data_IF_420079705216
#
_entry.id   IF_420079705216
#
_cell.length_a   1.000
_cell.length_b   1.000
_cell.length_c   1.000
_cell.angle_alpha   90.00
_cell.angle_beta   90.00
_cell.angle_gamma   90.00
#
_symmetry.space_group_name_H-M   'P 1'
#
loop_
_entity.id
_entity.type
_entity.pdbx_description
1 polymer ?
#
# COMPACT_ATOMS: atom_id res chain seq x y z
N UNK A 1 -20.31 12.95 -15.82
CA UNK A 1 -20.01 11.48 -15.14
C UNK A 1 -19.23 12.09 -13.77
N UNK A 2 -19.84 11.53 -12.48
CA UNK A 2 -18.99 11.41 -11.19
C UNK A 2 -17.24 11.65 -11.49
N UNK A 3 -16.43 12.08 -10.75
CA UNK A 3 -15.26 12.28 -10.88
C UNK A 3 -14.87 10.66 -9.78
N UNK A 4 -15.86 10.54 -9.15
CA UNK A 4 -15.19 8.53 -8.63
C UNK A 4 -15.41 7.66 -9.73
N UNK A 5 -16.81 7.86 -10.65
CA UNK A 5 -16.85 6.66 -11.78
C UNK A 5 -15.66 7.02 -12.84
N UNK A 6 -15.32 8.13 -12.92
CA UNK A 6 -14.02 7.75 -13.99
C UNK A 6 -12.90 6.98 -12.72
N UNK A 7 -12.34 7.46 -11.72
CA UNK A 7 -11.42 6.73 -11.04
C UNK A 7 -11.83 5.17 -11.00
N UNK A 8 -13.13 4.74 -11.09
CA UNK A 8 -13.39 3.14 -10.35
C UNK A 8 -13.27 3.23 -12.07
N UNK A 9 -13.94 3.80 -12.96
CA UNK A 9 -13.64 2.96 -14.62
C UNK A 9 -12.06 2.62 -14.92
N UNK A 10 -11.06 3.68 -14.71
CA UNK A 10 -9.60 3.63 -15.04
C UNK A 10 -9.14 2.60 -14.18
N UNK A 11 -9.46 2.04 -12.83
CA UNK A 11 -9.31 1.37 -11.97
C UNK A 11 -9.29 -0.05 -12.34
N UNK A 12 -10.26 -0.28 -12.93
CA UNK A 12 -10.84 -1.85 -13.26
C UNK A 12 -9.98 -2.26 -14.31
N UNK A 13 -9.51 -1.74 -15.23
CA UNK A 13 -8.67 -2.34 -16.34
C UNK A 13 -7.35 -3.14 -15.04
N UNK A 14 -6.82 -2.60 -14.20
CA UNK A 14 -5.72 -2.36 -13.70
C UNK A 14 -5.50 -3.86 -12.43
N UNK A 15 -6.98 -4.15 -12.12
CA UNK A 15 -6.96 -4.66 -11.07
C UNK A 15 -7.44 -5.96 -11.78
N UNK A 16 -8.33 -5.96 -13.33
CA UNK A 16 -7.94 -7.19 -14.34
C UNK A 16 -6.93 -7.63 -14.22
N UNK A 17 -6.25 -6.76 -14.40
CA UNK A 17 -4.47 -6.96 -15.06
C UNK A 17 -3.90 -7.96 -13.73
N UNK A 18 -4.09 -7.40 -12.51
CA UNK A 18 -3.37 -7.68 -11.53
C UNK A 18 -3.69 -9.78 -11.03
N UNK A 19 -4.99 -9.71 -11.25
CA UNK A 19 -5.86 -11.22 -10.94
C UNK A 19 -5.15 -11.38 -12.28
N UNK A 20 -4.99 -11.37 -13.72
CA UNK A 20 -4.70 -11.98 -14.34
C UNK A 20 -2.84 -12.24 -14.23
N UNK A 21 -2.31 -11.59 -13.93
CA UNK A 21 -0.83 -11.74 -12.90
C UNK A 21 -0.91 -12.77 -12.09
N UNK A 22 -1.58 -12.61 -10.77
CA UNK A 22 -1.91 -14.16 -10.33
C UNK A 22 -2.39 -15.35 -10.24
N UNK A 23 -2.81 -15.35 -11.87
CA UNK A 23 -3.37 -16.38 -11.97
C UNK A 23 -4.93 -16.82 -12.09
N UNK A 24 -5.17 -15.47 -11.91
CA UNK A 24 -6.99 -15.65 -12.34
C UNK A 24 -7.65 -15.54 -13.67
N UNK A 25 -8.03 -16.05 -14.23
CA UNK A 25 -8.39 -16.60 -16.04
C UNK A 25 -9.69 -16.26 -16.50
N UNK A 26 -10.55 -16.17 -15.10
CA UNK A 26 -12.00 -15.87 -15.18
C UNK A 26 -12.72 -15.13 -13.84
N UNK A 27 -13.01 -14.02 -13.74
CA UNK A 27 -13.82 -13.35 -12.90
C UNK A 27 -15.18 -13.14 -12.96
N UNK A 28 -15.79 -13.25 -11.94
CA UNK A 28 -17.37 -12.83 -12.42
C UNK A 28 -16.99 -10.79 -12.08
N UNK A 29 -18.41 -10.66 -12.66
CA UNK A 29 -17.75 -9.03 -13.03
C UNK A 29 -18.16 -8.50 -11.85
N UNK A 30 -19.19 -8.78 -10.80
CA UNK A 30 -19.54 -8.37 -9.36
C UNK A 30 -18.49 -8.25 -8.61
N UNK A 31 -17.37 -9.38 -8.39
CA UNK A 31 -16.57 -9.49 -7.86
C UNK A 31 -15.08 -8.66 -8.63
N UNK A 32 -15.04 -8.41 -9.91
CA UNK A 32 -14.13 -7.66 -10.18
C UNK A 32 -14.36 -5.55 -10.09
N UNK A 33 -15.99 -5.38 -10.10
CA UNK A 33 -16.44 -4.69 -9.27
C UNK A 33 -15.95 -4.37 -7.89
N UNK A 34 -16.23 -5.10 -6.99
CA UNK A 34 -16.15 -4.90 -5.53
C UNK A 34 -14.49 -4.32 -5.27
N UNK A 35 -13.55 -5.68 -6.23
CA UNK A 35 -12.28 -5.38 -5.95
C UNK A 35 -11.77 -4.23 -6.26
N UNK A 36 -12.11 -3.89 -7.74
CA UNK A 36 -12.07 -2.22 -8.17
C UNK A 36 -12.18 -1.45 -6.82
N UNK A 37 -13.73 -1.37 -6.01
CA UNK A 37 -14.29 -0.07 -5.09
C UNK A 37 -12.80 -0.38 -3.94
N UNK A 38 -12.84 -1.36 -3.53
CA UNK A 38 -11.86 -1.81 -2.05
C UNK A 38 -10.54 -1.24 -2.38
N UNK A 39 -9.96 -1.85 -3.90
CA UNK A 39 -8.54 -0.81 -3.95
C UNK A 39 -8.76 0.65 -4.24
N UNK A 40 -9.72 1.28 -5.00
CA UNK A 40 -9.68 2.58 -4.52
C UNK A 40 -10.08 3.53 -2.99
N UNK A 41 -10.62 2.84 -2.46
CA UNK A 41 -11.02 2.89 -1.32
C UNK A 41 -9.42 2.97 -0.27
N UNK A 42 -8.95 1.64 -0.92
CA UNK A 42 -7.75 1.56 -0.20
C UNK A 42 -6.49 2.57 -0.57
N UNK A 43 -6.49 2.40 -1.77
CA UNK A 43 -5.42 3.74 -2.49
C UNK A 43 -5.70 5.21 -1.20
N UNK A 44 -7.60 5.23 -1.31
CA UNK A 44 -7.09 6.84 -0.22
C UNK A 44 -6.73 6.81 1.22
N UNK A 45 -6.87 5.52 1.67
CA UNK A 45 -6.40 5.24 2.66
C UNK A 45 -4.84 5.70 2.59
N UNK A 46 -4.24 5.09 2.13
CA UNK A 46 -2.81 5.34 1.99
C UNK A 46 -2.27 6.54 1.94
N UNK A 47 -3.16 7.53 0.92
CA UNK A 47 -3.16 8.58 0.84
C UNK A 47 -2.80 9.42 1.56
N UNK A 48 -4.03 9.12 2.61
CA UNK A 48 -4.34 10.18 3.69
C UNK A 48 -3.54 9.96 4.92
N UNK A 49 -3.22 8.91 4.86
CA UNK A 49 -2.02 8.21 5.64
C UNK A 49 -0.53 9.19 5.26
N UNK A 50 -0.32 8.58 4.38
CA UNK A 50 0.69 9.49 3.85
C UNK A 50 1.05 10.37 3.88
N UNK A 51 0.19 11.35 3.66
CA UNK A 51 -0.28 13.11 4.22
C UNK A 51 -0.18 13.70 5.72
N UNK A 52 -0.43 12.90 6.90
CA UNK A 52 -0.68 12.58 7.91
C UNK A 52 0.83 12.71 8.03
N UNK A 53 1.62 11.58 8.03
CA UNK A 53 2.99 11.30 7.78
C UNK A 53 3.61 12.44 7.82
N UNK A 54 3.66 12.87 6.24
CA UNK A 54 4.32 13.93 5.80
C UNK A 54 4.25 15.33 6.78
N UNK A 55 3.18 15.45 7.48
CA UNK A 55 2.41 16.71 8.25
C UNK A 55 3.23 16.61 9.56
N UNK A 56 4.26 15.70 9.77
CA UNK A 56 4.35 15.78 11.21
C UNK A 56 5.84 16.19 11.90
N UNK A 57 6.57 15.98 9.93
CA UNK A 57 7.61 16.72 9.98
C UNK A 57 7.58 18.20 9.63
N UNK A 58 7.41 19.34 10.41
CA UNK A 58 7.67 20.66 9.75
C UNK A 58 8.52 21.17 9.17
N UNK A 59 9.79 20.64 9.16
CA UNK A 59 11.21 21.00 8.57
C UNK A 59 11.25 20.51 7.06
N UNK A 60 10.73 19.42 7.02
CA UNK A 60 11.06 18.86 5.63
C UNK A 60 9.53 19.12 4.81
N UNK A 61 9.31 19.93 3.50
CA UNK A 61 8.76 20.73 2.46
C UNK A 61 8.81 19.39 1.71
N UNK A 62 7.71 18.56 1.79
CA UNK A 62 7.30 17.75 0.94
C UNK A 62 6.43 15.88 1.36
N UNK A 63 6.30 15.38 0.75
CA UNK A 63 5.91 13.99 0.76
C UNK A 63 7.37 13.01 0.07
N UNK A 64 7.72 12.26 1.50
CA UNK A 64 8.82 11.28 1.45
C UNK A 64 8.38 10.29 1.28
N UNK A 65 9.76 9.39 0.84
CA UNK A 65 9.53 7.79 0.41
C UNK A 65 9.00 7.23 1.86
N UNK A 66 9.76 8.09 3.27
CA UNK A 66 9.80 7.16 4.19
C UNK A 66 7.99 7.13 4.78
N UNK A 67 7.10 8.74 4.68
CA UNK A 67 6.03 8.69 4.76
C UNK A 67 4.99 7.46 4.03
N UNK A 68 5.56 7.24 3.01
CA UNK A 68 4.84 6.23 2.38
C UNK A 68 5.18 4.97 3.15
N UNK A 69 6.09 4.59 3.56
CA UNK A 69 7.02 3.33 3.98
C UNK A 69 5.84 3.67 5.38
N UNK A 70 6.04 4.43 5.94
CA UNK A 70 5.51 4.41 7.57
C UNK A 70 3.83 4.56 7.51
N UNK A 71 2.95 4.88 6.19
CA UNK A 71 1.63 4.55 5.68
C UNK A 71 1.51 3.07 5.54
N UNK A 72 2.25 2.47 4.52
CA UNK A 72 2.27 1.12 4.25
C UNK A 72 2.08 0.21 5.66
N UNK A 73 2.73 0.67 6.51
CA UNK A 73 3.19 -0.02 7.87
C UNK A 73 1.74 -0.12 8.63
N UNK A 74 1.42 1.13 8.76
CA UNK A 74 0.12 1.97 9.86
C UNK A 74 -0.93 1.09 8.51
N UNK A 75 -1.24 1.11 7.41
CA UNK A 75 -2.18 0.45 6.99
C UNK A 75 -1.68 -1.53 6.61
N UNK A 76 -1.51 -2.23 7.14
CA UNK A 76 -0.79 -3.50 7.46
C UNK A 76 -0.41 -3.41 5.77
N UNK A 77 0.14 -2.82 4.94
CA UNK A 77 0.72 -3.39 3.86
C UNK A 77 2.08 -4.21 4.09
N UNK A 78 2.98 -3.47 5.26
CA UNK A 78 4.65 -4.09 5.60
C UNK A 78 4.15 -4.50 6.85
N UNK A 79 4.93 -5.15 7.46
CA UNK A 79 5.55 -6.06 8.85
C UNK A 79 6.55 -4.86 9.22
N UNK A 80 5.75 -3.93 10.52
CA UNK A 80 6.81 -3.17 11.23
C UNK A 80 8.24 -3.78 11.71
N UNK A 81 9.09 -2.77 11.73
CA UNK A 81 10.33 -3.26 11.43
C UNK A 81 10.41 -3.88 13.63
N UNK A 82 10.99 -4.76 13.87
CA UNK A 82 11.42 -5.50 15.08
C UNK A 82 11.98 -4.50 15.61
N UNK A 83 11.58 -4.22 17.02
CA UNK A 83 12.16 -3.16 18.06
C UNK A 83 13.63 -3.88 18.16
N UNK A 84 14.81 -2.64 18.49
CA UNK A 84 15.98 -2.93 18.44
C UNK A 84 16.20 -3.78 19.79
N UNK A 85 15.55 -4.04 21.19
CA UNK A 85 16.06 -5.02 21.93
C UNK A 85 15.63 -6.31 21.43
N UNK A 86 14.76 -6.50 20.28
CA UNK A 86 14.12 -7.75 19.85
C UNK A 86 15.70 -8.15 18.96
N UNK A 87 15.99 -7.45 17.69
CA UNK A 87 17.03 -8.07 17.61
C UNK A 87 18.52 -7.57 17.83
N UNK A 88 18.80 -7.38 19.00
CA UNK A 88 20.15 -7.61 19.71
C UNK A 88 19.30 -9.05 20.64
N UNK A 89 18.72 -9.23 21.21
CA UNK A 89 18.44 -10.49 21.51
C UNK A 89 18.37 -11.81 21.17
N UNK A 90 17.83 -11.35 19.75
CA UNK A 90 17.96 -12.99 18.61
C UNK A 90 19.35 -12.95 17.87
N UNK A 91 20.13 -11.86 18.08
CA UNK A 91 21.87 -11.63 17.33
C UNK A 91 21.21 -11.54 15.61
N UNK A 92 20.43 -10.99 15.38
CA UNK A 92 19.72 -10.93 13.52
C UNK A 92 19.12 -9.51 13.34
N UNK A 93 20.07 -8.57 12.42
CA UNK A 93 19.06 -7.37 12.00
C UNK A 93 18.46 -8.04 11.62
N UNK A 94 17.23 -7.19 11.01
CA UNK A 94 16.25 -6.97 10.71
C UNK A 94 15.79 -6.73 9.64
N UNK A 95 16.31 -7.70 8.59
CA UNK A 95 16.61 -7.39 6.84
C UNK A 95 14.75 -7.63 6.32
N UNK A 96 14.23 -7.83 7.11
CA UNK A 96 12.38 -7.82 6.58
C UNK A 96 12.39 -6.83 5.49
N UNK A 97 12.34 -7.16 3.92
CA UNK A 97 11.47 -6.20 3.13
C UNK A 97 12.85 -6.10 2.15
N UNK A 98 14.42 -6.63 2.80
CA UNK A 98 15.94 -6.31 2.33
C UNK A 98 15.72 -7.79 1.43
N UNK A 99 15.32 -8.62 1.84
CA UNK A 99 15.62 -9.91 1.14
C UNK A 99 14.68 -9.94 -0.32
N UNK A 100 13.83 -9.41 -0.60
CA UNK A 100 13.00 -9.47 -2.00
C UNK A 100 14.38 -8.78 -3.23
N UNK A 101 15.34 -7.87 -2.80
CA UNK A 101 16.22 -6.93 -3.43
C UNK A 101 17.15 -7.91 -4.03
N UNK A 102 17.50 -8.79 -3.17
CA UNK A 102 19.54 -9.71 -2.94
C UNK A 102 18.43 -11.23 -4.11
#
# INVERSE_FOLDING_TARGET
MSTHAIHHALLRPCILHILRAAGYHSTKPSVLDALTDIAGRYMLLLATSTAKHAATDPEEMGISVTDVRLAMQECAALVPEKVWEDQVWEGEEDERGMEAFL
#
